data_IF_034791770453
#
_entry.id   IF_034791770453
#
_cell.length_a   1.000
_cell.length_b   1.000
_cell.length_c   1.000
_cell.angle_alpha   90.00
_cell.angle_beta   90.00
_cell.angle_gamma   90.00
#
_symmetry.space_group_name_H-M   'P 1'
#
loop_
_entity.id
_entity.type
_entity.pdbx_description
1 polymer ?
#
# COMPACT_ATOMS: atom_id res chain seq x y z
N UNK A 1 8.53 37.24 -9.63
CA UNK A 1 8.11 36.10 -8.95
C UNK A 1 8.31 34.35 -8.65
N UNK A 2 9.42 34.28 -9.89
CA UNK A 2 9.92 32.92 -9.51
C UNK A 2 10.81 32.79 -8.40
N UNK A 3 11.72 33.75 -7.90
CA UNK A 3 12.64 33.69 -6.96
C UNK A 3 11.90 33.32 -5.35
N UNK A 4 11.16 34.27 -4.70
CA UNK A 4 10.34 33.57 -3.73
C UNK A 4 9.42 32.60 -4.00
N UNK A 5 8.96 32.15 -5.12
CA UNK A 5 8.29 30.14 -5.01
C UNK A 5 9.74 29.54 -5.04
N UNK A 6 10.99 29.44 -5.87
CA UNK A 6 11.92 28.64 -5.73
C UNK A 6 12.43 28.37 -4.48
N UNK A 7 12.78 29.91 -3.79
CA UNK A 7 13.13 30.03 -2.18
C UNK A 7 12.42 29.12 -1.34
N UNK A 8 10.83 29.52 -1.15
CA UNK A 8 9.68 28.77 -0.12
C UNK A 8 10.11 27.06 -0.72
N UNK A 9 9.93 26.54 -1.85
CA UNK A 9 10.39 25.45 -1.77
C UNK A 9 11.68 24.61 -1.43
N UNK A 10 12.81 25.49 -1.63
CA UNK A 10 14.24 25.14 -1.19
C UNK A 10 14.44 25.14 0.29
N UNK A 11 13.94 25.81 1.12
CA UNK A 11 13.76 26.09 1.98
C UNK A 11 13.15 24.67 2.67
N UNK A 12 11.76 24.76 2.69
CA UNK A 12 10.82 23.59 2.46
C UNK A 12 11.55 22.02 2.40
N UNK A 13 11.92 21.74 1.20
CA UNK A 13 13.31 20.68 0.58
C UNK A 13 14.14 20.69 1.36
N UNK A 14 14.95 21.28 2.29
CA UNK A 14 16.12 21.45 3.06
C UNK A 14 15.38 20.83 4.06
N UNK A 15 14.53 21.51 5.00
CA UNK A 15 13.73 21.00 5.87
C UNK A 15 13.02 19.11 6.14
N UNK A 16 12.60 19.22 5.10
CA UNK A 16 12.35 17.62 4.94
C UNK A 16 13.20 16.43 4.70
N UNK A 17 14.68 17.37 4.37
CA UNK A 17 15.53 16.19 4.43
C UNK A 17 15.52 15.11 3.54
N UNK A 18 16.08 13.68 3.84
CA UNK A 18 15.61 12.58 3.01
C UNK A 18 13.98 12.13 3.37
N UNK A 19 12.96 12.97 3.37
CA UNK A 19 11.46 11.95 3.94
C UNK A 19 11.15 11.65 1.89
N UNK A 20 10.39 10.32 2.20
CA UNK A 20 10.40 10.08 1.54
C UNK A 20 9.28 9.80 0.21
N UNK A 21 8.46 11.11 0.91
CA UNK A 21 7.71 11.54 -0.03
C UNK A 21 8.05 12.82 -0.48
N UNK A 22 9.34 13.66 -0.57
CA UNK A 22 10.01 14.71 -0.99
C UNK A 22 9.74 15.21 -1.68
N UNK A 23 9.87 14.53 -2.50
CA UNK A 23 9.53 15.13 -4.21
C UNK A 23 7.71 15.65 -4.42
N UNK A 24 7.08 14.55 -3.82
CA UNK A 24 5.87 14.73 -4.24
C UNK A 24 5.47 16.34 -2.90
N UNK A 25 5.41 16.28 -1.87
CA UNK A 25 5.48 17.14 -1.08
C UNK A 25 5.92 18.61 -1.69
N UNK A 26 6.78 18.35 -2.28
CA UNK A 26 7.37 20.08 -3.02
C UNK A 26 6.26 20.03 -4.11
N UNK A 27 6.34 18.98 -5.10
CA UNK A 27 5.13 19.44 -6.03
C UNK A 27 3.47 19.61 -6.01
N UNK A 28 2.94 19.03 -4.79
CA UNK A 28 1.96 19.77 -4.55
C UNK A 28 1.99 21.38 -3.67
N UNK A 29 3.12 21.32 -2.60
CA UNK A 29 3.08 23.19 -2.63
C UNK A 29 3.42 23.64 -3.48
N UNK A 30 4.54 23.27 -5.09
CA UNK A 30 4.73 23.86 -5.95
C UNK A 30 3.24 24.54 -6.53
N UNK A 31 2.46 23.48 -6.83
CA UNK A 31 1.06 23.68 -7.28
C UNK A 31 0.02 24.46 -6.77
N UNK A 32 -0.06 24.71 -4.97
CA UNK A 32 -0.12 25.40 -4.35
C UNK A 32 0.10 27.15 -4.58
N UNK A 33 1.27 26.83 -4.83
CA UNK A 33 2.23 28.31 -4.92
C UNK A 33 1.67 28.75 -6.32
N UNK A 34 1.61 28.23 -7.43
CA UNK A 34 1.04 28.87 -8.66
C UNK A 34 -0.76 28.98 -8.38
N UNK A 35 -1.11 28.55 -7.64
CA UNK A 35 -2.43 28.99 -7.83
C UNK A 35 -2.23 30.36 -6.93
N UNK A 36 -1.53 30.33 -5.97
CA UNK A 36 -1.52 31.81 -5.35
C UNK A 36 -0.98 32.72 -6.34
N UNK A 37 -0.21 32.45 -7.22
CA UNK A 37 0.33 33.44 -8.27
C UNK A 37 -0.36 33.76 -9.10
N UNK A 38 -1.13 33.23 -9.99
CA UNK A 38 -2.61 33.40 -11.12
C UNK A 38 -3.26 34.05 -9.90
N UNK A 39 -3.36 34.25 -8.97
CA UNK A 39 -4.33 35.28 -8.26
C UNK A 39 -3.98 36.37 -7.68
N UNK A 40 -2.17 36.12 -7.79
CA UNK A 40 -2.05 37.36 -7.11
C UNK A 40 -0.75 38.68 -8.20
N UNK A 41 -1.42 38.33 -9.32
CA UNK A 41 -0.68 39.04 -10.76
C UNK A 41 -0.63 40.15 -10.54
N UNK A 42 -1.21 40.81 -9.67
CA UNK A 42 -1.03 42.68 -9.09
C UNK A 42 0.19 42.66 -8.43
N UNK A 43 0.52 41.45 -7.64
CA UNK A 43 1.39 41.93 -6.44
C UNK A 43 2.69 41.69 -6.90
N UNK A 44 3.42 43.07 -7.26
CA UNK A 44 4.61 43.42 -7.67
C UNK A 44 6.16 43.14 -6.33
N UNK A 45 5.71 43.34 -5.50
CA UNK A 45 6.39 43.05 -4.32
C UNK A 45 6.70 41.62 -4.36
N UNK A 46 8.16 41.07 -4.21
CA UNK A 46 8.26 40.09 -3.99
C UNK A 46 8.43 39.71 -2.33
N UNK A 47 8.38 40.52 -1.80
CA UNK A 47 8.58 40.35 -0.17
C UNK A 47 7.11 39.95 0.32
N UNK A 48 6.60 41.04 -0.63
CA UNK A 48 4.62 40.72 -0.18
C UNK A 48 4.42 39.64 -0.37
N UNK A 49 4.51 38.88 -1.54
CA UNK A 49 4.67 37.61 -2.01
C UNK A 49 4.90 36.17 -1.21
N UNK A 50 6.17 36.51 -0.80
CA UNK A 50 6.67 35.49 0.20
C UNK A 50 5.75 35.24 0.98
N UNK A 51 5.24 36.41 1.98
CA UNK A 51 4.24 36.93 3.52
C UNK A 51 3.59 36.31 3.09
N UNK A 52 2.55 36.22 2.12
CA UNK A 52 1.09 35.93 1.29
C UNK A 52 1.06 34.43 0.98
N UNK A 53 2.30 34.04 0.66
CA UNK A 53 2.59 32.46 0.55
C UNK A 53 2.60 31.61 2.40
N UNK A 54 3.52 32.37 3.04
CA UNK A 54 3.47 31.63 4.57
C UNK A 54 2.40 31.87 5.37
N UNK A 55 1.25 33.11 4.97
CA UNK A 55 0.13 33.53 5.68
C UNK A 55 -1.03 32.71 5.23
N UNK A 56 -0.87 31.77 3.93
CA UNK A 56 -1.92 31.07 3.38
C UNK A 56 -1.59 29.21 3.55
N UNK A 57 -0.01 29.45 3.52
CA UNK A 57 0.23 27.70 3.09
C UNK A 57 1.13 27.80 4.88
N UNK A 58 1.08 28.74 5.79
CA UNK A 58 1.95 27.96 6.67
C UNK A 58 3.44 28.77 6.47
N UNK A 59 4.60 28.33 7.10
CA UNK A 59 5.65 28.99 7.34
C UNK A 59 6.64 27.28 6.39
N UNK A 60 7.47 27.57 5.84
CA UNK A 60 8.20 26.40 5.57
C UNK A 60 8.95 24.79 6.68
N UNK A 61 8.93 25.61 8.08
CA UNK A 61 9.03 25.02 9.08
C UNK A 61 7.92 24.58 9.80
N UNK A 62 6.55 25.20 9.77
CA UNK A 62 5.34 24.50 10.42
C UNK A 62 5.56 23.36 9.53
N UNK A 63 5.32 23.55 7.88
CA UNK A 63 5.01 22.65 7.48
C UNK A 63 5.98 21.87 7.20
N UNK A 64 7.07 22.14 7.41
CA UNK A 64 7.89 20.54 8.08
C UNK A 64 7.71 19.97 9.52
N UNK A 65 7.66 20.12 10.35
CA UNK A 65 6.98 19.97 11.23
C UNK A 65 6.13 19.14 11.64
N UNK A 66 4.89 19.33 10.99
CA UNK A 66 3.57 19.35 10.47
C UNK A 66 3.81 17.80 9.45
N UNK A 67 4.82 17.50 8.83
CA UNK A 67 4.60 16.47 7.83
C UNK A 67 6.17 15.86 8.59
N UNK A 68 6.66 15.85 9.77
CA UNK A 68 7.44 15.36 10.90
C UNK A 68 6.43 14.48 11.60
N UNK A 69 5.53 15.08 11.92
CA UNK A 69 4.33 14.65 13.12
C UNK A 69 3.62 13.84 12.22
N UNK A 70 2.88 14.07 11.33
CA UNK A 70 2.52 13.28 10.51
C UNK A 70 3.42 11.85 10.15
N UNK A 71 4.08 11.53 10.26
CA UNK A 71 5.04 10.68 10.37
C UNK A 71 5.35 9.70 11.26
N UNK A 72 5.12 10.50 13.16
CA UNK A 72 5.25 9.53 13.87
C UNK A 72 4.03 9.47 14.40
N UNK A 73 2.44 9.49 14.02
CA UNK A 73 1.47 9.27 13.90
C UNK A 73 1.19 8.09 12.73
N UNK A 74 1.45 8.05 11.68
CA UNK A 74 1.18 7.22 10.88
C UNK A 74 2.40 6.48 9.88
N UNK A 75 2.55 5.23 9.23
CA UNK A 75 2.51 4.22 9.77
C UNK A 75 3.51 2.98 9.96
N UNK A 76 4.72 3.23 10.48
CA UNK A 76 5.29 2.39 10.96
C UNK A 76 4.99 0.86 11.10
N UNK A 77 4.30 0.44 12.18
CA UNK A 77 3.26 -0.74 12.39
C UNK A 77 2.37 -1.61 11.45
N UNK A 78 1.78 -0.72 10.26
CA UNK A 78 0.59 -1.19 9.68
C UNK A 78 1.40 -2.02 8.61
N UNK A 79 2.23 -1.22 8.07
CA UNK A 79 3.30 -1.92 7.04
C UNK A 79 3.89 -3.05 7.86
N UNK A 80 4.87 -3.26 8.86
CA UNK A 80 4.91 -4.64 9.24
C UNK A 80 3.51 -5.26 9.64
N UNK A 81 2.48 -4.96 10.06
CA UNK A 81 1.17 -6.20 10.34
C UNK A 81 1.41 -6.83 8.76
N UNK A 82 1.28 -6.01 7.96
CA UNK A 82 0.50 -6.56 6.53
C UNK A 82 2.10 -7.55 6.17
N UNK A 83 3.22 -7.23 5.86
CA UNK A 83 4.66 -8.13 5.98
C UNK A 83 4.19 -9.21 6.93
N UNK A 84 3.90 -8.96 8.19
CA UNK A 84 3.96 -10.29 9.28
C UNK A 84 2.98 -11.07 8.56
N UNK A 85 1.51 -10.55 8.40
CA UNK A 85 0.23 -11.41 7.91
C UNK A 85 0.53 -12.13 6.75
N UNK A 86 1.21 -11.45 5.75
CA UNK A 86 1.45 -12.45 4.22
C UNK A 86 2.99 -13.35 4.67
N UNK A 87 3.99 -13.00 5.10
CA UNK A 87 5.07 -14.05 5.84
C UNK A 87 3.73 -15.30 6.52
N UNK A 88 3.26 -15.02 7.17
CA UNK A 88 2.79 -15.94 8.54
C UNK A 88 1.58 -17.19 7.35
N UNK A 89 0.32 -16.24 6.48
CA UNK A 89 -0.55 -16.54 5.61
C UNK A 89 0.66 -17.84 4.66
N UNK A 90 1.48 -17.30 4.19
CA UNK A 90 2.36 -17.77 3.27
C UNK A 90 3.23 -19.15 3.62
N UNK A 91 3.84 -18.44 4.73
CA UNK A 91 5.39 -19.29 5.68
C UNK A 91 4.21 -20.33 6.12
N UNK A 92 3.20 -20.31 6.49
CA UNK A 92 2.07 -20.96 7.64
C UNK A 92 1.86 -22.22 7.06
N UNK A 93 1.01 -21.97 5.74
CA UNK A 93 0.62 -22.49 4.61
C UNK A 93 1.80 -23.56 3.91
N UNK A 94 3.07 -22.87 3.66
CA UNK A 94 3.70 -23.81 3.32
C UNK A 94 4.30 -25.10 4.34
N UNK A 95 4.33 -24.37 5.65
CA UNK A 95 4.42 -25.33 6.60
C UNK A 95 3.95 -26.17 7.09
N UNK A 96 2.76 -25.86 6.91
CA UNK A 96 1.52 -26.68 7.27
C UNK A 96 1.22 -27.80 6.45
N UNK A 97 1.18 -27.44 4.72
CA UNK A 97 1.41 -28.58 3.49
C UNK A 97 2.64 -29.14 4.00
N UNK A 98 4.11 -28.80 4.12
CA UNK A 98 5.03 -29.64 4.59
C UNK A 98 5.03 -31.11 5.68
N UNK A 99 4.24 -30.21 6.58
CA UNK A 99 3.78 -31.27 7.35
C UNK A 99 3.09 -31.96 7.69
N UNK A 100 2.04 -31.86 7.20
CA UNK A 100 1.01 -32.91 6.67
C UNK A 100 1.37 -34.14 5.55
N UNK A 101 2.33 -33.50 4.59
CA UNK A 101 2.72 -34.46 3.53
C UNK A 101 3.91 -35.52 4.22
N UNK A 102 4.89 -35.02 4.89
CA UNK A 102 6.21 -35.21 5.95
C UNK A 102 6.06 -36.24 7.01
N UNK A 103 4.73 -35.79 8.01
CA UNK A 103 3.97 -36.49 9.13
C UNK A 103 2.91 -37.07 9.14
N UNK A 104 2.40 -38.54 9.09
CA UNK A 104 0.89 -38.97 9.62
C UNK A 104 0.16 -38.39 10.51
N UNK A 105 0.40 -37.74 11.12
CA UNK A 105 -0.54 -36.83 12.02
C UNK A 105 -1.75 -36.61 11.79
N UNK A 106 -2.71 -37.75 12.85
CA UNK A 106 -3.86 -37.74 12.86
C UNK A 106 -4.68 -35.98 12.92
N UNK A 107 -4.31 -35.53 14.03
CA UNK A 107 -4.72 -34.14 14.10
C UNK A 107 -4.44 -33.18 12.99
N UNK A 108 -2.84 -33.37 12.47
CA UNK A 108 -2.79 -32.64 11.75
C UNK A 108 -3.63 -32.67 9.82
N UNK A 109 -4.12 -34.03 10.02
CA UNK A 109 -5.17 -34.72 8.58
C UNK A 109 -6.65 -33.78 8.90
N UNK A 110 -7.35 -33.83 10.16
CA UNK A 110 -8.64 -33.03 10.33
C UNK A 110 -8.24 -31.58 10.51
N UNK A 111 -7.35 -30.82 10.94
CA UNK A 111 -7.38 -29.36 10.27
C UNK A 111 -7.15 -29.46 8.68
N UNK A 112 -6.17 -30.23 8.05
CA UNK A 112 -5.89 -29.97 7.05
C UNK A 112 -7.34 -30.32 6.04
N UNK A 113 -8.21 -31.32 6.02
CA UNK A 113 -9.58 -31.57 5.85
C UNK A 113 -10.46 -30.42 5.62
N UNK A 114 -10.56 -29.78 7.33
CA UNK A 114 -11.69 -28.34 7.30
C UNK A 114 -11.00 -27.66 6.68
N UNK A 115 -9.90 -26.66 6.42
CA UNK A 115 -9.16 -25.97 5.72
C UNK A 115 -9.54 -26.48 4.02
N UNK A 116 -9.07 -27.27 3.74
CA UNK A 116 -9.36 -28.27 2.17
C UNK A 116 -10.81 -27.40 1.64
N UNK A 117 -11.97 -27.91 2.74
CA UNK A 117 -13.50 -27.94 2.52
C UNK A 117 -14.02 -26.08 2.40
N UNK A 118 -13.21 -25.01 2.77
CA UNK A 118 -13.26 -23.61 3.04
C UNK A 118 -12.74 -22.91 2.09
N UNK A 119 -12.36 -23.10 0.86
CA UNK A 119 -11.40 -22.38 -0.20
C UNK A 119 -11.75 -21.22 -0.61
N UNK A 120 -13.04 -21.25 -0.76
CA UNK A 120 -13.92 -19.47 -1.26
C UNK A 120 -14.32 -19.29 0.18
N UNK A 121 -14.18 -19.06 1.32
CA UNK A 121 -14.14 -18.22 2.52
C UNK A 121 -13.26 -18.23 2.69
N UNK A 122 -11.98 -18.50 2.73
CA UNK A 122 -10.35 -17.89 2.45
C UNK A 122 -10.18 -17.11 1.21
N UNK A 123 -10.54 -17.00 0.07
CA UNK A 123 -10.49 -16.01 -0.64
C UNK A 123 -10.84 -15.16 -0.78
N UNK A 124 -12.21 -14.98 -0.34
CA UNK A 124 -13.34 -13.91 0.21
C UNK A 124 -12.53 -13.25 1.52
N UNK A 125 -12.02 -13.50 1.90
CA UNK A 125 -11.03 -12.91 2.96
C UNK A 125 -10.20 -12.10 2.78
N UNK A 126 -9.31 -12.92 2.35
CA UNK A 126 -8.08 -12.30 1.39
C UNK A 126 -8.25 -11.03 0.99
N UNK A 127 -9.79 -11.23 -0.46
CA UNK A 127 -10.34 -10.06 -0.60
C UNK A 127 -10.44 -8.91 -0.72
N UNK A 128 -11.31 -9.28 0.82
CA UNK A 128 -11.23 -8.45 1.82
C UNK A 128 -10.31 -7.52 2.46
N UNK A 129 -9.33 -8.16 3.07
CA UNK A 129 -8.09 -7.80 3.60
C UNK A 129 -7.18 -6.87 2.80
N UNK A 130 -7.45 -7.51 1.23
CA UNK A 130 -6.75 -6.69 0.24
C UNK A 130 -7.76 -5.14 -0.18
N UNK A 131 -8.69 -5.29 0.30
CA UNK A 131 -9.56 -4.28 0.01
C UNK A 131 -9.09 -3.04 1.08
N UNK A 132 -9.61 -3.53 3.09
CA UNK A 132 -8.56 -2.77 3.77
C UNK A 132 -8.05 -2.10 3.56
N UNK A 133 -6.52 -3.32 3.15
CA UNK A 133 -5.55 -2.79 3.18
C UNK A 133 -5.44 -1.64 2.68
N UNK A 134 -6.22 -1.16 1.30
CA UNK A 134 -6.39 -0.34 0.27
C UNK A 134 -6.78 0.49 0.75
N UNK A 135 -8.01 0.55 1.30
CA UNK A 135 -8.65 1.94 2.32
C UNK A 135 -7.42 2.33 3.29
N UNK A 136 -6.71 1.54 4.04
CA UNK A 136 -6.37 2.11 5.03
C UNK A 136 -4.83 3.15 4.23
N UNK A 137 -4.18 2.35 3.36
CA UNK A 137 -3.45 3.29 2.63
C UNK A 137 -3.63 4.58 1.93
N UNK A 138 -4.83 4.20 1.69
CA UNK A 138 -5.83 5.85 0.97
C UNK A 138 -5.78 6.63 1.95
N UNK A 139 -6.27 6.28 3.08
CA UNK A 139 -6.83 7.00 4.36
C UNK A 139 -5.15 7.43 4.93
N UNK A 140 -4.45 7.11 5.08
CA UNK A 140 -2.92 7.41 6.06
C UNK A 140 -2.06 7.90 4.85
N UNK A 141 -2.41 8.06 3.64
CA UNK A 141 -1.16 8.45 2.79
C UNK A 141 -1.39 9.18 1.34
N UNK A 142 -2.56 9.94 1.64
CA UNK A 142 -3.30 10.34 0.52
C UNK A 142 -3.28 10.32 -0.86
N UNK A 143 -2.55 11.43 -1.71
CA UNK A 143 -2.33 10.85 -3.53
C UNK A 143 -1.06 10.13 -3.49
N UNK A 144 -0.24 10.21 -2.26
CA UNK A 144 1.36 9.65 -2.71
C UNK A 144 1.40 7.82 -2.39
N UNK A 145 0.40 7.70 -1.65
CA UNK A 145 0.14 6.15 -1.37
C UNK A 145 -0.24 5.20 -2.31
N UNK A 146 -0.50 5.65 -3.73
CA UNK A 146 -0.98 5.13 -4.78
C UNK A 146 0.71 4.29 -5.17
N UNK A 147 1.64 5.04 -5.29
CA UNK A 147 3.26 4.13 -5.41
C UNK A 147 3.67 2.79 -4.21
N UNK A 148 3.08 3.07 -3.01
CA UNK A 148 3.21 2.53 -1.82
C UNK A 148 2.16 1.15 -1.89
N UNK A 149 1.30 1.83 -2.54
CA UNK A 149 0.04 0.21 -2.74
C UNK A 149 0.25 -0.24 -3.82
N UNK A 150 0.89 0.19 -5.12
CA UNK A 150 1.43 -0.50 -6.31
C UNK A 150 3.26 -1.17 -5.56
N UNK A 151 3.32 -1.01 -4.95
CA UNK A 151 4.77 -2.05 -4.36
C UNK A 151 4.73 -2.86 -3.47
N UNK A 152 3.96 -2.48 -2.10
CA UNK A 152 3.27 -2.81 -0.96
C UNK A 152 2.33 -4.56 -2.01
N UNK A 153 1.84 -3.98 -2.74
CA UNK A 153 1.11 -5.32 -3.86
C UNK A 153 1.91 -6.07 -4.70
N UNK A 154 2.42 -5.42 -5.30
CA UNK A 154 3.27 -6.17 -6.16
C UNK A 154 4.35 -7.27 -5.29
N UNK A 155 4.70 -7.04 -3.90
CA UNK A 155 5.66 -7.92 -3.17
C UNK A 155 5.17 -8.71 -2.61
N UNK A 156 3.82 -8.82 -2.02
CA UNK A 156 3.43 -9.63 -1.65
C UNK A 156 2.39 -11.15 -2.91
N UNK A 157 2.12 -10.29 -3.81
CA UNK A 157 1.92 -11.27 -5.31
C UNK A 157 2.64 -12.06 -5.76
N UNK A 158 3.57 -11.58 -5.73
CA UNK A 158 5.15 -12.02 -6.77
C UNK A 158 4.96 -13.55 -6.31
N UNK A 159 5.34 -13.81 -4.38
CA UNK A 159 5.66 -15.14 -4.05
C UNK A 159 4.48 -16.34 -4.23
N UNK A 160 3.34 -15.55 -4.19
CA UNK A 160 1.67 -16.36 -4.06
C UNK A 160 1.71 -16.89 -6.32
N UNK A 161 1.67 -15.92 -7.05
CA UNK A 161 2.34 -16.52 -8.21
C UNK A 161 2.75 -17.24 -8.61
N UNK A 162 4.12 -17.35 -7.80
CA UNK A 162 5.48 -17.81 -8.00
C UNK A 162 4.93 -19.26 -7.79
N UNK A 163 4.02 -19.48 -6.92
CA UNK A 163 3.84 -20.78 -6.30
C UNK A 163 2.48 -21.63 -6.76
N UNK A 164 1.81 -20.44 -7.78
CA UNK A 164 0.41 -21.26 -8.10
C UNK A 164 0.93 -21.77 -9.78
N UNK A 165 2.02 -20.59 -10.22
CA UNK A 165 3.06 -20.60 -11.68
C UNK A 165 3.85 -22.85 -11.20
N UNK A 166 4.31 -22.16 -10.02
CA UNK A 166 5.03 -23.61 -9.93
C UNK A 166 4.47 -24.75 -9.60
N UNK A 167 3.13 -24.71 -8.81
CA UNK A 167 2.28 -25.79 -8.64
C UNK A 167 1.74 -25.95 -10.15
N UNK A 168 1.51 -25.28 -11.08
CA UNK A 168 0.50 -25.48 -12.46
C UNK A 168 1.41 -26.56 -13.39
N UNK A 169 2.81 -26.19 -13.10
CA UNK A 169 3.76 -26.56 -14.17
C UNK A 169 4.18 -27.94 -13.60
N UNK A 170 3.39 -28.31 -12.55
CA UNK A 170 4.02 -29.68 -12.04
C UNK A 170 5.11 -29.89 -11.32
N UNK A 171 6.08 -28.55 -11.26
CA UNK A 171 7.07 -28.46 -10.68
C UNK A 171 6.81 -28.96 -9.54
N UNK A 172 5.76 -28.79 -8.18
CA UNK A 172 5.39 -29.06 -7.13
C UNK A 172 4.49 -30.24 -7.31
N UNK A 173 4.77 -31.75 -6.91
CA UNK A 173 3.30 -32.41 -6.53
C UNK A 173 1.90 -32.20 -6.33
N UNK A 174 1.47 -32.90 -7.20
CA UNK A 174 -0.08 -31.97 -7.24
C UNK A 174 -1.12 -32.95 -5.84
N UNK A 175 -0.05 -33.75 -5.97
CA UNK A 175 -1.13 -34.64 -4.67
C UNK A 175 -0.69 -34.08 -3.26
N UNK A 176 0.36 -33.33 -3.41
CA UNK A 176 0.91 -32.56 -1.69
C UNK A 176 -0.73 -31.65 -1.50
N UNK A 177 -1.15 -31.03 -2.42
CA UNK A 177 -2.41 -30.19 -2.41
C UNK A 177 -3.49 -30.28 -2.85
N UNK A 178 -3.85 -31.65 -3.09
CA UNK A 178 -5.01 -32.74 -2.64
C UNK A 178 -5.58 -32.29 -1.41
N UNK A 179 -7.05 -31.92 -1.39
CA UNK A 179 -8.11 -31.56 -2.59
C UNK A 179 -8.44 -29.79 -3.02
N UNK A 180 -7.01 -29.19 -2.48
CA UNK A 180 -7.15 -28.35 -2.61
C UNK A 180 -7.00 -27.39 -3.76
N UNK A 181 -6.11 -28.18 -4.52
CA UNK A 181 -5.18 -27.37 -5.75
C UNK A 181 -6.04 -28.19 -7.02
N UNK A 182 -7.66 -28.16 -6.97
CA UNK A 182 -8.13 -28.77 -8.11
C UNK A 182 -8.28 -27.26 -9.32
N UNK A 183 -8.10 -27.92 -10.48
CA UNK A 183 -7.74 -27.29 -11.79
C UNK A 183 -9.10 -25.66 -11.71
N UNK A 184 -9.89 -26.29 -11.30
CA UNK A 184 -11.31 -25.36 -11.11
C UNK A 184 -10.69 -24.18 -9.96
N UNK A 185 -10.08 -24.55 -8.94
CA UNK A 185 -9.61 -23.72 -7.99
C UNK A 185 -8.46 -22.72 -8.36
N UNK A 186 -7.29 -23.18 -8.70
CA UNK A 186 -6.51 -22.51 -9.33
C UNK A 186 -7.11 -21.51 -10.60
N UNK A 187 -8.02 -21.86 -11.64
CA UNK A 187 -8.13 -20.80 -12.23
C UNK A 187 -9.03 -19.55 -11.77
N UNK A 188 -9.84 -19.71 -10.87
CA UNK A 188 -10.57 -19.42 -10.22
C UNK A 188 -9.78 -18.21 -9.29
N UNK A 189 -8.31 -18.85 -8.44
CA UNK A 189 -7.18 -17.95 -7.78
C UNK A 189 -6.79 -17.31 -8.82
N UNK A 190 -6.65 -17.30 -9.80
CA UNK A 190 -6.03 -16.51 -11.15
C UNK A 190 -7.13 -15.22 -11.35
N UNK A 191 -7.97 -15.66 -11.49
CA UNK A 191 -9.42 -14.45 -11.58
C UNK A 191 -9.22 -13.36 -10.41
N UNK A 192 -9.40 -14.35 -9.29
CA UNK A 192 -9.28 -13.33 -8.19
C UNK A 192 -8.14 -12.54 -7.79
N UNK A 193 -7.28 -13.23 -8.45
CA UNK A 193 -5.30 -12.61 -8.38
C UNK A 193 -5.71 -10.87 -9.19
N UNK A 194 -6.10 -11.24 -10.33
CA UNK A 194 -6.39 -10.36 -11.61
C UNK A 194 -7.15 -9.08 -11.17
N UNK A 195 -8.43 -9.94 -10.36
CA UNK A 195 -9.41 -8.12 -9.64
C UNK A 195 -9.18 -7.79 -8.46
N UNK A 196 -7.81 -8.81 -7.67
CA UNK A 196 -7.11 -8.01 -5.93
C UNK A 196 -6.45 -6.86 -6.06
N UNK A 197 -5.94 -6.50 -7.58
CA UNK A 197 -5.28 -5.28 -7.55
C UNK A 197 -6.79 -4.28 -7.64
N UNK A 198 -8.13 -4.13 -8.63
CA UNK A 198 -8.90 -3.19 -8.99
C UNK A 198 -9.75 -2.86 -7.38
N UNK A 199 -9.65 -4.08 -6.39
CA UNK A 199 -10.34 -3.84 -5.71
C UNK A 199 -9.56 -2.76 -4.78
N UNK A 200 -7.81 -3.31 -4.22
CA UNK A 200 -7.24 -2.70 -3.21
C UNK A 200 -6.95 -1.30 -4.26
N UNK A 201 -6.90 -0.67 -5.09
CA UNK A 201 -7.34 0.62 -5.46
C UNK A 201 -8.49 1.11 -5.56
N UNK A 202 -10.03 0.40 -5.46
CA UNK A 202 -11.22 0.69 -5.24
C UNK A 202 -11.63 1.14 -3.37
N UNK A 203 -10.88 0.57 -2.58
CA UNK A 203 -10.36 0.59 -1.09
C UNK A 203 -9.36 1.73 -1.02
N UNK A 204 -8.37 2.29 -1.70
CA UNK A 204 -7.44 3.36 -1.54
C UNK A 204 -8.34 4.68 -1.95
N UNK A 205 -9.27 4.29 -3.22
CA UNK A 205 -9.64 5.53 -3.59
C UNK A 205 -10.91 5.85 -2.12
N UNK A 206 -11.39 5.19 -1.45
CA UNK A 206 -12.87 4.81 -0.54
C UNK A 206 -11.73 5.86 0.39
N UNK A 207 -10.49 5.14 1.31
CA UNK A 207 -9.90 5.53 2.12
C UNK A 207 -9.34 7.32 1.85
N UNK A 208 -9.29 7.71 0.59
CA UNK A 208 -8.43 9.12 0.33
C UNK A 208 -9.71 9.56 0.29
N UNK A 209 -10.61 9.38 0.06
CA UNK A 209 -11.67 10.36 0.38
C UNK A 209 -12.52 10.43 1.87
N UNK A 210 -11.99 9.65 2.41
CA UNK A 210 -12.50 9.58 4.19
C UNK A 210 -11.63 10.67 4.70
N UNK A 211 -10.04 10.35 4.25
CA UNK A 211 -9.07 11.76 4.93
C UNK A 211 -9.37 13.18 4.71
N UNK A 212 -10.35 13.58 3.53
CA UNK A 212 -10.54 14.84 3.35
C UNK A 212 -11.90 15.35 4.68
#
# INVERSE_FOLDING_TARGET
>A
MERPKNRFLEELGQLLGSHQDKEEILLEYESHIDEILVESYDCQDENAFFERINTRLGSPEEIAEMWKQELSVTPSHMKWLFIFLNILFFGGGSLLTLAHNLYEWKWLSVVWSHLTAIPTLIAILYLFFWALLGYEIGKGFGHGGKVLLRKTFLLSLIPNLVLMVLTVFEIIPHKWFAPLLTKTFIIACIFFTMILYPISLLGYRWGKKASI
#
